data_IF_425679523411
#
_entry.id   IF_425679523411
#
_cell.length_a   1.000
_cell.length_b   1.000
_cell.length_c   1.000
_cell.angle_alpha   90.00
_cell.angle_beta   90.00
_cell.angle_gamma   90.00
#
_symmetry.space_group_name_H-M   'P 1'
#
loop_
_entity.id
_entity.type
_entity.pdbx_description
1 polymer ?
#
# COMPACT_ATOMS: atom_id res chain seq x y z
N UNK A 1 26.02 -18.21 27.90
CA UNK A 1 24.91 -17.14 27.28
C UNK A 1 24.02 -18.01 26.62
N UNK A 2 22.54 -17.87 27.13
CA UNK A 2 21.65 -18.83 26.58
C UNK A 2 21.21 -18.08 25.41
N UNK A 3 21.18 -18.50 24.22
CA UNK A 3 20.71 -18.37 22.85
C UNK A 3 18.85 -18.32 23.32
N UNK A 4 18.44 -17.15 23.33
CA UNK A 4 17.39 -17.29 23.38
C UNK A 4 17.17 -17.80 22.23
N UNK A 5 16.05 -18.85 21.73
CA UNK A 5 15.78 -19.21 20.30
C UNK A 5 14.40 -18.52 20.39
N UNK A 6 14.65 -17.17 19.71
CA UNK A 6 13.35 -16.30 18.95
C UNK A 6 12.56 -17.00 17.84
N UNK A 7 11.28 -18.19 18.88
CA UNK A 7 10.64 -18.51 17.44
C UNK A 7 9.67 -17.42 16.89
N UNK A 8 10.83 -16.87 15.57
CA UNK A 8 9.91 -15.91 14.86
C UNK A 8 8.34 -16.76 14.53
N UNK A 9 7.28 -16.13 15.34
CA UNK A 9 5.95 -16.62 15.25
C UNK A 9 5.31 -16.65 13.70
N UNK A 10 5.07 -17.32 12.55
CA UNK A 10 4.43 -17.40 11.49
C UNK A 10 3.08 -16.60 11.80
N UNK A 11 3.45 -15.25 11.08
CA UNK A 11 1.96 -14.84 11.04
C UNK A 11 0.56 -15.86 10.18
N UNK A 12 -0.22 -16.23 11.05
CA UNK A 12 -1.46 -17.18 10.55
C UNK A 12 -2.34 -15.49 9.72
N UNK A 13 -2.98 -15.97 8.63
CA UNK A 13 -4.11 -15.48 7.72
C UNK A 13 -4.71 -14.42 8.83
N UNK A 14 -4.86 -15.24 10.01
CA UNK A 14 -6.11 -14.85 10.98
C UNK A 14 -5.53 -14.05 12.25
N UNK A 15 -4.63 -13.42 12.16
CA UNK A 15 -4.32 -12.60 13.01
C UNK A 15 -3.58 -11.18 12.57
N UNK A 16 -4.07 -10.63 11.40
CA UNK A 16 -3.77 -9.32 11.06
C UNK A 16 -5.12 -8.34 11.52
N UNK A 17 -4.26 -7.80 12.44
CA UNK A 17 -5.21 -6.38 13.35
C UNK A 17 -5.69 -5.33 12.24
N UNK A 18 -7.31 -5.82 12.18
CA UNK A 18 -8.32 -4.93 11.23
C UNK A 18 -7.78 -4.03 11.84
N UNK A 19 -7.54 -2.80 11.53
CA UNK A 19 -7.89 -1.22 11.73
C UNK A 19 -9.22 -1.26 11.53
N UNK A 20 -10.04 -0.83 12.94
CA UNK A 20 -10.99 -0.25 12.61
C UNK A 20 -10.94 0.70 12.28
N UNK A 21 -11.50 0.75 10.46
CA UNK A 21 -11.76 2.38 10.46
C UNK A 21 -12.77 3.19 10.44
N UNK A 22 -13.00 3.84 11.72
CA UNK A 22 -14.15 5.09 11.93
C UNK A 22 -13.86 6.06 10.80
N UNK A 23 -15.08 6.33 10.00
CA UNK A 23 -14.77 7.20 9.04
C UNK A 23 -14.93 8.92 10.17
N UNK A 24 -14.43 9.36 10.19
CA UNK A 24 -14.35 11.09 10.47
C UNK A 24 -15.05 11.76 9.53
N UNK A 25 -16.65 10.86 9.45
CA UNK A 25 -17.55 11.34 8.52
C UNK A 25 -18.07 12.29 8.97
N UNK A 26 -18.61 12.47 10.69
CA UNK A 26 -20.23 13.10 10.63
C UNK A 26 -19.72 14.49 11.01
N UNK A 27 -18.95 15.26 11.30
CA UNK A 27 -19.01 16.34 11.17
C UNK A 27 -18.89 17.72 10.11
N UNK A 28 -17.48 17.31 9.22
CA UNK A 28 -18.05 17.41 7.82
C UNK A 28 -19.16 17.63 6.82
N UNK A 29 -20.13 16.63 7.19
CA UNK A 29 -21.41 16.13 6.39
C UNK A 29 -22.51 17.12 7.03
N UNK A 30 -22.43 17.34 8.52
CA UNK A 30 -23.53 18.85 9.13
C UNK A 30 -23.12 19.72 8.64
N UNK A 31 -21.72 20.09 8.41
CA UNK A 31 -21.76 21.91 7.97
C UNK A 31 -22.04 21.89 6.61
N UNK A 32 -22.08 20.86 5.54
CA UNK A 32 -22.23 21.24 4.21
C UNK A 32 -24.05 20.78 4.37
N UNK A 33 -24.62 20.33 5.07
CA UNK A 33 -26.13 20.08 5.30
C UNK A 33 -26.47 22.11 5.65
N UNK A 34 -25.82 22.44 6.42
CA UNK A 34 -26.20 23.67 6.78
C UNK A 34 -26.10 24.92 5.90
N UNK A 35 -24.56 24.77 5.21
CA UNK A 35 -24.57 25.83 3.96
C UNK A 35 -25.46 25.96 3.06
N UNK A 36 -25.90 24.26 2.63
CA UNK A 36 -26.87 24.22 1.60
C UNK A 36 -28.41 24.65 1.85
N UNK A 37 -28.98 24.30 3.50
CA UNK A 37 -30.08 24.82 3.97
C UNK A 37 -29.91 26.19 3.83
N UNK A 38 -28.88 27.17 3.75
CA UNK A 38 -28.93 28.41 4.07
C UNK A 38 -29.46 28.94 2.24
N UNK A 39 -28.11 28.18 1.37
CA UNK A 39 -28.35 28.83 -0.06
C UNK A 39 -29.69 28.57 -0.45
N UNK A 40 -30.81 27.34 0.24
CA UNK A 40 -31.82 27.29 -0.45
C UNK A 40 -32.93 28.72 0.31
N UNK A 41 -32.71 28.56 1.08
CA UNK A 41 -33.47 29.67 2.01
C UNK A 41 -33.24 30.96 1.33
N UNK A 42 -32.06 31.86 0.77
CA UNK A 42 -31.41 33.09 -0.18
C UNK A 42 -32.45 32.91 -1.36
N UNK A 43 -32.06 31.35 -1.90
CA UNK A 43 -32.66 31.19 -3.44
C UNK A 43 -34.50 31.34 -3.02
N UNK A 44 -34.85 31.31 -2.37
CA UNK A 44 -36.82 31.05 -2.11
C UNK A 44 -36.90 32.36 -1.89
N UNK A 45 -36.29 32.88 -0.90
CA UNK A 45 -36.27 34.21 -0.17
C UNK A 45 -36.19 35.73 -1.84
N UNK A 46 -35.04 35.18 -2.76
CA UNK A 46 -35.38 36.23 -3.77
C UNK A 46 -36.57 35.26 -5.00
N UNK A 47 -36.80 33.85 -4.92
CA UNK A 47 -37.65 33.94 -6.12
C UNK A 47 -39.14 34.52 -5.30
N UNK A 48 -39.58 34.46 -4.07
CA UNK A 48 -40.71 35.54 -3.30
C UNK A 48 -40.66 36.63 -3.79
N UNK A 49 -39.56 37.28 -3.14
CA UNK A 49 -39.15 38.98 -3.89
C UNK A 49 -39.75 39.41 -5.11
N UNK A 50 -39.47 38.07 -6.43
CA UNK A 50 -39.20 38.73 -7.39
C UNK A 50 -40.76 37.76 -8.09
N UNK A 51 -41.44 37.15 -7.70
CA UNK A 51 -42.54 36.05 -8.21
C UNK A 51 -43.70 36.60 -9.41
N UNK A 52 -43.60 38.11 -9.24
CA UNK A 52 -44.56 38.71 -10.40
C UNK A 52 -43.36 38.71 -11.73
N UNK A 53 -42.08 39.30 -11.53
CA UNK A 53 -41.09 39.21 -12.65
C UNK A 53 -41.32 37.62 -13.12
N UNK A 54 -40.71 36.84 -12.23
CA UNK A 54 -40.52 35.40 -12.61
C UNK A 54 -42.14 34.64 -13.11
N UNK A 55 -42.89 35.08 -12.78
CA UNK A 55 -44.21 34.39 -13.45
C UNK A 55 -44.21 35.02 -15.06
N UNK A 56 -43.65 36.05 -15.42
CA UNK A 56 -44.39 36.71 -16.67
C UNK A 56 -42.97 36.00 -17.44
N UNK A 57 -42.03 34.90 -16.75
CA UNK A 57 -41.23 33.95 -17.52
C UNK A 57 -41.36 33.00 -18.48
N UNK A 58 -42.65 32.53 -17.77
CA UNK A 58 -43.44 31.42 -18.28
C UNK A 58 -44.62 31.90 -18.10
N UNK A 59 -45.81 32.76 -18.47
CA UNK A 59 -46.77 32.91 -19.02
C UNK A 59 -46.32 34.34 -19.36
N UNK A 60 -47.18 33.91 -21.47
CA UNK A 60 -47.11 35.37 -21.73
C UNK A 60 -48.73 36.65 -21.88
N UNK A 61 -48.62 37.45 -22.16
CA UNK A 61 -49.41 38.81 -22.09
C UNK A 61 -50.85 38.32 -22.09
N UNK A 62 -50.69 36.88 -23.02
CA UNK A 62 -52.30 36.70 -23.09
C UNK A 62 -52.80 35.32 -21.92
N UNK A 63 -52.02 35.28 -21.06
CA UNK A 63 -52.07 33.96 -19.93
C UNK A 63 -51.38 32.88 -20.89
N UNK A 64 -51.03 32.71 -21.41
CA UNK A 64 -50.75 31.05 -22.63
C UNK A 64 -49.12 30.50 -21.43
N UNK A 65 -49.25 29.51 -21.39
CA UNK A 65 -48.13 29.25 -20.69
C UNK A 65 -47.14 28.89 -21.82
N UNK A 66 -45.18 29.12 -21.36
CA UNK A 66 -44.23 29.46 -22.40
C UNK A 66 -43.56 28.41 -21.88
N UNK A 67 -43.74 27.34 -22.81
CA UNK A 67 -43.11 26.27 -22.52
C UNK A 67 -41.33 26.30 -22.57
N UNK A 68 -40.73 27.65 -22.95
CA UNK A 68 -39.60 27.74 -23.62
C UNK A 68 -38.83 28.33 -22.06
N UNK A 69 -39.85 29.27 -21.16
CA UNK A 69 -39.19 28.88 -19.76
C UNK A 69 -38.34 27.97 -19.14
N UNK A 70 -39.38 27.23 -19.18
CA UNK A 70 -39.25 25.86 -18.48
C UNK A 70 -37.73 24.66 -19.00
N UNK A 71 -38.32 24.87 -20.02
CA UNK A 71 -37.20 23.68 -21.08
C UNK A 71 -35.32 24.47 -20.82
N UNK A 72 -35.75 25.84 -20.74
CA UNK A 72 -34.13 26.40 -20.32
C UNK A 72 -33.53 26.47 -19.13
N UNK A 73 -34.76 26.70 -17.88
CA UNK A 73 -34.12 26.51 -16.71
C UNK A 73 -33.94 24.59 -16.42
N UNK A 74 -34.60 23.46 -17.05
CA UNK A 74 -34.30 22.26 -16.87
C UNK A 74 -32.91 22.22 -17.23
N UNK A 75 -32.47 22.87 -18.91
CA UNK A 75 -31.32 22.56 -19.62
C UNK A 75 -30.32 22.96 -18.63
N UNK A 76 -30.47 24.27 -18.11
CA UNK A 76 -29.17 24.86 -16.97
C UNK A 76 -29.15 24.04 -16.16
N UNK A 77 -30.05 23.25 -15.17
CA UNK A 77 -29.74 22.38 -14.35
C UNK A 77 -29.24 21.09 -14.70
N UNK A 78 -29.41 20.41 -15.69
CA UNK A 78 -29.13 19.41 -16.40
C UNK A 78 -27.37 19.59 -17.03
N UNK A 79 -27.22 21.10 -17.39
CA UNK A 79 -26.11 20.88 -17.61
C UNK A 79 -24.96 21.13 -16.34
N UNK A 80 -25.62 22.19 -15.47
CA UNK A 80 -24.75 22.41 -14.10
C UNK A 80 -24.83 20.99 -13.49
N UNK A 81 -25.60 19.95 -13.18
CA UNK A 81 -25.52 18.38 -12.87
C UNK A 81 -24.31 17.78 -13.75
N UNK A 82 -24.31 17.81 -14.78
CA UNK A 82 -23.45 17.27 -15.80
C UNK A 82 -21.89 17.55 -15.39
N UNK A 83 -21.97 18.59 -15.56
CA UNK A 83 -20.51 19.62 -15.18
C UNK A 83 -20.15 18.43 -13.84
N UNK A 84 -20.69 18.87 -12.41
CA UNK A 84 -20.45 18.25 -11.47
C UNK A 84 -20.19 17.09 -11.07
N UNK A 85 -21.14 16.16 -11.57
CA UNK A 85 -20.87 14.78 -12.03
C UNK A 85 -19.86 14.28 -12.62
N UNK A 86 -19.38 14.82 -13.94
CA UNK A 86 -18.66 14.62 -14.76
C UNK A 86 -16.84 15.05 -14.30
N UNK A 87 -17.12 16.27 -13.52
CA UNK A 87 -15.82 16.65 -12.72
C UNK A 87 -15.56 15.58 -11.54
N UNK A 88 -16.60 15.26 -10.90
CA UNK A 88 -16.48 14.57 -9.97
C UNK A 88 -15.92 13.18 -9.98
N UNK A 89 -16.40 12.14 -11.26
CA UNK A 89 -16.28 11.41 -11.92
C UNK A 89 -14.60 11.34 -12.22
N UNK A 90 -13.76 12.39 -12.84
CA UNK A 90 -13.02 12.56 -13.36
C UNK A 90 -11.75 12.48 -12.11
N UNK A 91 -12.15 13.08 -10.98
CA UNK A 91 -11.13 13.29 -10.09
C UNK A 91 -11.25 11.96 -9.30
N UNK A 92 -12.16 11.35 -9.35
CA UNK A 92 -12.10 9.68 -8.56
C UNK A 92 -11.18 8.81 -9.56
N UNK A 93 -11.86 8.89 -10.90
CA UNK A 93 -11.00 8.13 -11.63
C UNK A 93 -9.25 8.10 -12.08
N UNK A 94 -9.06 9.71 -11.64
CA UNK A 94 -7.34 9.99 -11.54
C UNK A 94 -6.73 9.32 -10.12
N UNK A 95 -7.75 9.84 -9.10
CA UNK A 95 -7.05 8.85 -8.00
C UNK A 95 -6.98 7.76 -7.96
N UNK A 96 -8.36 6.73 -8.35
CA UNK A 96 -7.98 5.19 -8.87
C UNK A 96 -6.98 5.17 -9.09
N UNK A 97 -7.11 5.34 -10.91
CA UNK A 97 -5.07 5.25 -11.92
C UNK A 97 -4.80 5.29 -10.86
N UNK A 98 -4.36 6.17 -10.11
CA UNK A 98 -2.74 6.34 -9.60
C UNK A 98 -2.56 5.93 -8.33
N UNK A 99 -3.29 5.37 -7.80
CA UNK A 99 -3.29 4.27 -6.72
C UNK A 99 -3.22 3.12 -7.36
N UNK A 100 -3.58 2.98 -8.61
CA UNK A 100 -3.61 1.47 -9.14
C UNK A 100 -2.37 1.03 -9.70
N UNK A 101 -1.82 2.22 -10.50
CA UNK A 101 -0.58 2.49 -10.49
C UNK A 101 0.42 2.65 -9.52
N UNK A 102 0.48 3.38 -8.57
CA UNK A 102 1.58 2.42 -7.27
C UNK A 102 1.49 1.16 -6.95
N UNK A 103 0.12 0.63 -6.82
CA UNK A 103 -0.18 -0.41 -6.23
C UNK A 103 0.56 -1.25 -6.84
N UNK A 104 0.58 -2.01 -8.39
CA UNK A 104 1.17 -2.26 -9.04
C UNK A 104 2.89 -2.32 -8.95
N UNK A 105 3.05 -0.75 -8.86
CA UNK A 105 4.51 -0.49 -8.62
C UNK A 105 5.05 -1.66 -7.32
N UNK A 106 5.10 -1.42 -6.47
CA UNK A 106 4.72 -1.64 -5.09
C UNK A 106 4.81 -3.41 -5.27
N UNK A 107 3.86 -3.96 -5.71
CA UNK A 107 3.60 -5.33 -6.36
C UNK A 107 4.71 -5.93 -6.96
N UNK A 108 5.54 -5.18 -7.74
CA UNK A 108 6.38 -5.28 -8.68
C UNK A 108 7.81 -5.19 -8.03
N UNK A 109 8.04 -4.27 -7.26
CA UNK A 109 9.24 -3.96 -5.70
C UNK A 109 9.27 -5.18 -4.95
N UNK A 110 8.12 -5.68 -4.77
CA UNK A 110 7.73 -6.80 -3.54
C UNK A 110 8.15 -8.26 -4.26
N UNK A 111 7.68 -8.45 -5.16
CA UNK A 111 7.87 -9.26 -5.97
C UNK A 111 9.81 -9.89 -6.64
N UNK A 112 9.79 -8.70 -7.07
CA UNK A 112 11.87 -8.54 -7.35
C UNK A 112 12.63 -9.27 -6.20
N UNK A 113 11.81 -7.84 -4.84
CA UNK A 113 12.62 -8.40 -3.73
C UNK A 113 12.57 -9.76 -2.85
N UNK A 114 11.68 -10.76 -3.53
CA UNK A 114 10.78 -11.91 -2.85
C UNK A 114 12.29 -12.59 -3.45
N UNK A 115 12.11 -12.48 -5.63
CA UNK A 115 13.22 -13.54 -5.73
C UNK A 115 14.33 -13.23 -5.43
N UNK A 116 14.86 -12.22 -5.31
CA UNK A 116 16.63 -12.10 -4.62
C UNK A 116 16.85 -12.38 -3.45
N UNK A 117 16.14 -12.53 -1.96
CA UNK A 117 15.70 -12.73 -0.91
C UNK A 117 15.78 -14.50 -1.08
N UNK A 118 15.15 -14.73 -2.28
CA UNK A 118 15.10 -16.59 -2.33
C UNK A 118 16.47 -17.28 -2.77
N UNK A 119 16.86 -16.41 -4.00
CA UNK A 119 18.27 -16.77 -4.31
C UNK A 119 19.72 -17.03 -2.90
N UNK A 120 19.47 -15.47 -2.47
CA UNK A 120 20.39 -15.40 -1.78
C UNK A 120 20.00 -16.68 0.09
N UNK A 121 18.64 -17.02 0.40
CA UNK A 121 18.37 -18.20 1.11
C UNK A 121 18.78 -19.72 0.06
N UNK A 122 18.90 -19.75 -0.61
CA UNK A 122 19.50 -21.10 -1.80
C UNK A 122 20.77 -20.82 -1.59
N UNK A 123 21.86 -19.84 -1.53
CA UNK A 123 23.23 -20.21 -1.44
C UNK A 123 23.44 -20.30 -0.19
N UNK A 124 22.93 -19.74 0.59
CA UNK A 124 23.04 -19.72 2.06
C UNK A 124 22.90 -21.23 2.87
N UNK A 125 21.36 -22.12 1.91
CA UNK A 125 21.24 -23.57 2.29
C UNK A 125 22.31 -24.42 1.52
N UNK A 126 22.94 -24.13 0.09
CA UNK A 126 23.92 -24.50 -0.45
C UNK A 126 25.02 -24.70 0.54
N UNK A 127 25.47 -23.66 1.18
CA UNK A 127 27.01 -23.35 2.15
C UNK A 127 26.31 -24.71 3.41
N UNK A 128 25.24 -24.11 3.78
CA UNK A 128 24.74 -25.34 5.04
C UNK A 128 24.61 -26.90 4.69
N UNK A 129 24.95 -27.33 3.82
CA UNK A 129 24.25 -28.80 3.02
C UNK A 129 25.72 -28.89 3.10
N UNK A 130 26.69 -28.39 2.70
CA UNK A 130 28.40 -28.91 2.90
C UNK A 130 29.05 -28.26 3.67
N UNK A 131 28.26 -28.09 4.93
CA UNK A 131 28.82 -27.28 6.40
C UNK A 131 28.62 -28.44 7.34
N UNK A 132 27.45 -29.18 7.71
CA UNK A 132 26.82 -30.53 8.59
C UNK A 132 27.65 -31.17 8.86
N UNK A 133 29.21 -31.08 8.79
CA UNK A 133 30.11 -32.12 9.48
C UNK A 133 31.31 -31.81 10.10
N UNK A 134 31.71 -30.42 10.62
CA UNK A 134 32.94 -30.46 11.41
C UNK A 134 32.87 -28.66 11.71
N UNK A 135 33.10 -28.75 13.63
CA UNK A 135 32.81 -27.67 14.42
C UNK A 135 34.25 -26.76 14.70
N UNK A 136 35.09 -27.06 14.25
CA UNK A 136 36.19 -26.48 14.87
C UNK A 136 37.37 -25.64 13.12
N UNK A 137 37.47 -25.99 12.43
CA UNK A 137 38.14 -25.60 11.91
C UNK A 137 37.50 -25.46 10.00
N UNK A 138 37.06 -24.28 8.94
CA UNK A 138 36.65 -24.62 7.49
C UNK A 138 37.93 -25.05 6.85
N UNK A 139 37.60 -26.49 6.21
CA UNK A 139 37.98 -27.12 5.39
C UNK A 139 38.08 -26.12 4.19
N UNK A 140 39.68 -26.95 3.10
CA UNK A 140 39.65 -25.82 2.00
C UNK A 140 39.05 -26.23 1.22
N UNK A 141 37.92 -27.32 0.89
CA UNK A 141 36.49 -27.57 0.05
C UNK A 141 35.71 -26.11 0.98
N UNK A 142 35.46 -26.23 1.84
CA UNK A 142 34.17 -25.59 2.74
C UNK A 142 34.72 -23.49 1.85
N UNK A 143 36.36 -23.24 2.34
CA UNK A 143 36.16 -21.69 1.93
C UNK A 143 36.50 -21.62 0.64
N UNK A 144 36.81 -22.77 -0.68
CA UNK A 144 36.52 -22.59 -1.98
C UNK A 144 34.51 -22.22 -2.34
N UNK A 145 34.21 -23.12 -1.55
CA UNK A 145 33.05 -22.98 -1.71
C UNK A 145 32.27 -21.30 -0.92
N UNK A 146 33.01 -21.05 0.08
CA UNK A 146 32.57 -19.93 0.30
C UNK A 146 32.82 -18.77 -0.49
N UNK A 147 34.45 -18.56 -0.77
CA UNK A 147 35.10 -17.70 -1.72
C UNK A 147 34.49 -17.68 -3.03
N UNK A 148 33.49 -18.93 -3.59
CA UNK A 148 33.06 -19.21 -4.78
C UNK A 148 31.57 -18.07 -4.57
N UNK A 149 30.89 -18.22 -3.53
CA UNK A 149 29.04 -17.70 -2.82
C UNK A 149 29.28 -16.24 -2.46
N UNK A 150 30.81 -15.98 -2.28
CA UNK A 150 30.73 -14.74 -0.90
C UNK A 150 30.63 -13.50 -2.00
N UNK A 151 30.94 -13.58 -3.12
CA UNK A 151 30.65 -12.22 -3.78
C UNK A 151 29.28 -12.46 -4.63
N UNK A 152 28.65 -13.58 -4.91
CA UNK A 152 27.36 -13.38 -5.30
C UNK A 152 26.29 -13.06 -4.58
N UNK A 153 26.56 -13.76 -2.74
CA UNK A 153 26.14 -13.24 -1.91
C UNK A 153 25.58 -11.47 -1.85
N UNK A 154 27.02 -11.25 -2.01
CA UNK A 154 27.35 -9.73 -1.27
C UNK A 154 26.93 -8.83 -2.39
N UNK A 155 26.67 -9.16 -3.78
CA UNK A 155 25.90 -8.25 -4.68
C UNK A 155 24.75 -8.88 -4.52
N UNK A 156 23.78 -9.53 -3.82
CA UNK A 156 22.42 -10.10 -3.73
C UNK A 156 21.71 -9.06 -2.50
N UNK A 157 23.13 -9.33 -1.98
CA UNK A 157 22.51 -8.19 -0.38
C UNK A 157 22.14 -6.55 -0.92
N UNK A 158 23.50 -6.08 -1.82
CA UNK A 158 23.08 -4.51 -2.38
C UNK A 158 21.97 -4.72 -3.04
N UNK A 159 21.65 -5.53 -3.57
CA UNK A 159 20.26 -5.76 -4.39
C UNK A 159 19.01 -5.50 -3.49
N UNK A 160 18.97 -6.51 -3.02
CA UNK A 160 18.54 -7.06 -1.50
C UNK A 160 17.97 -5.45 -0.90
N UNK A 161 18.88 -4.70 0.24
CA UNK A 161 18.76 -3.52 0.69
C UNK A 161 18.81 -2.22 -0.06
N UNK A 162 19.04 -2.31 -1.48
CA UNK A 162 18.31 -1.16 -2.37
C UNK A 162 16.90 -1.68 -2.66
N UNK A 163 15.95 -2.50 -2.71
CA UNK A 163 14.98 -2.99 -2.85
C UNK A 163 14.02 -2.59 -1.37
N UNK A 164 15.08 -3.07 -0.68
CA UNK A 164 13.96 -2.76 1.05
C UNK A 164 14.23 -0.95 1.13
N UNK A 165 14.71 -0.45 1.04
CA UNK A 165 14.84 0.73 0.99
C UNK A 165 13.85 1.32 0.03
N UNK A 166 14.09 1.16 -1.31
CA UNK A 166 12.60 1.64 -2.17
C UNK A 166 11.00 1.63 -1.28
N UNK A 167 10.96 0.16 -0.88
CA UNK A 167 9.60 -0.26 -0.41
C UNK A 167 9.69 0.72 0.95
N UNK A 168 10.38 0.93 1.96
CA UNK A 168 10.48 1.79 2.67
C UNK A 168 9.84 3.19 2.54
N UNK A 169 10.42 3.48 1.14
CA UNK A 169 10.40 5.03 0.67
C UNK A 169 8.74 4.79 0.53
N UNK A 170 8.05 3.67 -0.16
CA UNK A 170 7.11 4.04 -1.02
C UNK A 170 6.17 3.57 0.32
N UNK A 171 6.07 3.54 1.20
CA UNK A 171 5.28 3.35 2.95
C UNK A 171 5.60 4.47 3.48
N UNK A 172 4.34 5.20 3.03
CA UNK A 172 4.55 6.67 4.36
C UNK A 172 4.22 5.69 5.73
N UNK A 173 4.31 6.73 6.43
CA UNK A 173 4.56 6.63 8.24
C UNK A 173 3.25 7.01 8.47
N UNK A 174 2.30 5.67 8.29
CA UNK A 174 1.22 5.46 9.02
C UNK A 174 0.79 4.43 9.60
N UNK A 175 -0.23 4.60 10.65
CA UNK A 175 -0.60 3.49 11.07
C UNK A 175 -0.71 2.06 10.64
N UNK A 176 -1.98 2.00 9.23
CA UNK A 176 -2.33 1.45 8.60
C UNK A 176 -0.91 0.73 8.11
N UNK A 177 0.06 1.47 7.67
CA UNK A 177 1.17 0.69 7.27
C UNK A 177 2.25 -0.47 8.04
N UNK A 178 1.99 0.24 9.43
CA UNK A 178 2.76 -0.60 10.82
C UNK A 178 3.26 -2.08 10.37
N UNK A 179 2.04 -2.99 9.61
CA UNK A 179 2.36 -4.33 9.61
C UNK A 179 3.46 -4.45 8.66
N UNK A 180 2.91 -3.49 7.16
CA UNK A 180 4.10 -4.03 6.42
C UNK A 180 5.46 -3.72 6.24
N UNK A 181 5.47 -2.40 6.72
CA UNK A 181 6.58 -1.70 7.38
C UNK A 181 7.59 -2.81 8.52
N UNK A 182 6.97 -3.19 9.30
CA UNK A 182 7.65 -4.09 10.24
C UNK A 182 7.93 -5.46 9.16
N UNK A 183 7.35 -5.92 8.52
CA UNK A 183 7.74 -7.11 7.68
C UNK A 183 9.28 -6.74 6.98
N UNK A 184 8.78 -5.74 6.33
CA UNK A 184 9.99 -5.41 5.87
C UNK A 184 11.33 -5.45 6.11
N UNK A 185 11.21 -4.78 7.54
CA UNK A 185 12.49 -4.36 8.51
C UNK A 185 12.89 -5.45 9.21
N UNK A 186 11.99 -6.60 9.23
CA UNK A 186 12.16 -8.05 9.50
C UNK A 186 12.84 -8.28 8.15
N UNK A 187 12.43 -8.49 7.19
CA UNK A 187 13.88 -8.38 6.10
C UNK A 187 15.29 -7.86 5.87
N UNK A 188 14.93 -6.91 6.46
CA UNK A 188 16.27 -6.08 6.42
C UNK A 188 16.96 -7.18 7.47
N UNK A 189 16.60 -7.08 8.95
CA UNK A 189 17.25 -7.66 10.16
C UNK A 189 17.79 -9.02 9.46
N UNK A 190 16.93 -9.43 8.62
CA UNK A 190 16.99 -11.19 8.24
C UNK A 190 18.35 -10.88 7.11
N UNK A 191 18.71 -9.83 6.24
CA UNK A 191 19.52 -10.01 5.58
C UNK A 191 20.73 -9.47 6.12
N UNK A 192 20.72 -8.67 7.07
CA UNK A 192 21.67 -7.38 7.91
C UNK A 192 22.31 -9.52 9.05
N UNK A 193 21.51 -10.06 9.58
CA UNK A 193 22.51 -11.51 10.17
C UNK A 193 23.41 -12.53 9.83
N UNK A 194 22.81 -11.95 8.21
CA UNK A 194 24.25 -12.84 7.35
C UNK A 194 25.04 -12.20 6.85
N UNK A 195 25.15 -11.15 6.57
CA UNK A 195 26.39 -10.41 6.58
C UNK A 195 27.48 -9.88 7.67
N UNK A 196 26.71 -10.48 8.59
CA UNK A 196 27.68 -10.96 9.78
C UNK A 196 28.70 -11.64 9.76
N UNK A 197 27.64 -12.88 9.47
CA UNK A 197 28.00 -14.99 9.54
C UNK A 197 28.85 -14.30 8.59
N UNK A 198 28.89 -13.78 6.76
CA UNK A 198 30.03 -14.12 6.15
C UNK A 198 30.97 -13.19 6.39
N UNK A 199 30.96 -12.18 6.44
CA UNK A 199 32.02 -11.25 6.60
C UNK A 199 32.64 -11.39 8.47
N UNK A 200 32.00 -12.00 9.10
CA UNK A 200 32.95 -11.77 10.69
C UNK A 200 33.02 -13.00 11.35
N UNK A 201 32.35 -13.97 10.74
CA UNK A 201 32.67 -15.40 11.64
C UNK A 201 33.75 -16.32 11.28
N UNK A 202 34.53 -16.86 12.20
CA UNK A 202 35.76 -17.31 11.79
C UNK A 202 35.28 -18.86 10.92
N UNK A 203 33.96 -19.55 11.57
CA UNK A 203 33.77 -20.29 10.81
C UNK A 203 31.89 -20.23 10.28
N UNK A 204 31.22 -19.57 9.24
CA UNK A 204 30.48 -19.11 8.38
C UNK A 204 29.49 -20.25 8.40
N UNK A 205 29.77 -21.67 7.74
CA UNK A 205 29.43 -22.89 7.74
C UNK A 205 28.08 -23.54 9.01
N UNK A 206 29.19 -23.25 10.09
CA UNK A 206 28.64 -24.03 11.65
C UNK A 206 27.15 -22.81 11.72
N UNK A 207 27.89 -21.72 11.64
CA UNK A 207 26.45 -20.88 12.17
C UNK A 207 24.85 -20.85 11.49
N UNK A 208 26.02 -20.04 10.16
CA UNK A 208 24.73 -20.75 8.77
C UNK A 208 23.89 -21.63 9.35
N UNK A 209 24.18 -23.02 9.82
CA UNK A 209 22.76 -23.59 9.89
C UNK A 209 21.89 -23.98 10.87
N UNK A 210 22.24 -23.44 12.22
CA UNK A 210 21.59 -23.20 13.34
C UNK A 210 20.86 -21.98 13.39
N UNK A 211 20.71 -20.90 12.49
CA UNK A 211 20.06 -19.61 12.59
C UNK A 211 18.77 -19.43 11.42
N UNK A 212 18.59 -20.46 10.48
CA UNK A 212 18.21 -20.68 9.55
C UNK A 212 16.47 -20.64 9.26
N UNK A 213 15.94 -19.48 9.58
CA UNK A 213 14.45 -19.68 9.11
C UNK A 213 13.99 -18.45 7.93
N UNK A 214 13.11 -18.90 7.09
CA UNK A 214 12.80 -18.17 6.18
C UNK A 214 11.10 -17.60 6.34
N UNK A 215 10.99 -17.67 7.44
CA UNK A 215 9.47 -16.97 8.58
C UNK A 215 9.70 -15.69 7.73
N UNK A 216 10.95 -14.98 7.81
CA UNK A 216 10.75 -13.39 7.07
C UNK A 216 10.21 -13.21 5.75
N UNK A 217 10.75 -14.23 4.74
CA UNK A 217 10.34 -14.61 3.59
C UNK A 217 8.81 -14.65 3.49
N UNK A 218 8.19 -15.84 4.00
CA UNK A 218 7.19 -15.95 4.30
C UNK A 218 5.81 -14.76 5.02
N UNK A 219 6.30 -14.14 5.71
CA UNK A 219 5.42 -13.18 6.32
C UNK A 219 5.35 -12.11 5.89
N UNK A 220 6.57 -11.17 5.10
CA UNK A 220 6.79 -10.27 3.86
C UNK A 220 5.85 -10.82 2.99
N UNK A 221 5.68 -11.96 2.10
CA UNK A 221 4.80 -12.64 0.76
C UNK A 221 2.85 -12.53 1.64
N UNK A 222 3.11 -12.81 2.80
CA UNK A 222 1.71 -12.64 3.01
C UNK A 222 1.15 -11.84 3.27
N UNK A 223 1.74 -10.75 4.04
CA UNK A 223 1.29 -9.37 4.47
C UNK A 223 1.08 -8.63 3.18
N UNK A 224 2.24 -8.82 2.45
CA UNK A 224 2.08 -7.92 1.40
C UNK A 224 0.84 -7.96 0.44
N UNK A 225 0.85 -9.50 -0.16
CA UNK A 225 -0.71 -9.87 -0.43
C UNK A 225 -1.83 -9.03 -0.16
N UNK A 226 -2.16 -9.42 1.48
CA UNK A 226 -3.26 -8.99 1.94
C UNK A 226 -3.49 -7.30 2.01
N UNK A 227 -2.34 -6.81 2.57
CA UNK A 227 -2.27 -5.33 2.50
C UNK A 227 -2.25 -4.59 0.95
N UNK A 228 -2.03 -5.23 -0.42
CA UNK A 228 -2.38 -4.64 -1.29
C UNK A 228 -3.52 -5.04 -1.89
N UNK A 229 -4.03 -6.01 -1.60
CA UNK A 229 -5.60 -6.28 -1.82
C UNK A 229 -6.78 -5.36 -0.88
N UNK A 230 -6.21 -4.79 0.04
CA UNK A 230 -7.16 -4.11 0.86
C UNK A 230 -7.21 -2.64 0.12
N UNK A 231 -5.74 -2.52 -0.65
CA UNK A 231 -5.67 -1.39 -0.89
C UNK A 231 -6.61 -1.16 -2.14
N UNK A 232 -6.02 -2.07 -2.97
CA UNK A 232 -6.85 -2.43 -4.44
C UNK A 232 -8.42 -2.42 -4.25
N UNK A 233 -9.11 -3.04 -3.47
CA UNK A 233 -10.21 -2.47 -3.22
C UNK A 233 -11.04 -0.87 -2.34
N UNK A 234 -10.28 -0.23 -2.00
CA UNK A 234 -10.08 1.02 -1.42
C UNK A 234 -9.83 1.90 -2.79
N UNK A 235 -8.55 1.10 -3.89
CA UNK A 235 -8.69 1.81 -4.92
C UNK A 235 -9.57 1.90 -5.89
N UNK A 236 -10.85 0.52 -6.38
CA UNK A 236 -11.98 0.79 -6.69
C UNK A 236 -12.99 1.47 -6.34
N UNK A 237 -13.06 1.67 -5.04
CA UNK A 237 -13.57 2.50 -4.41
C UNK A 237 -13.42 4.13 -4.60
N UNK A 238 -12.72 4.99 -5.30
CA UNK A 238 -12.13 6.17 -5.48
C UNK A 238 -11.30 6.87 -3.75
N UNK A 239 -11.52 5.75 -2.87
CA UNK A 239 -10.94 6.07 -1.78
C UNK A 239 -9.81 6.04 -1.53
#
# INVERSE_FOLDING_TARGET
>A
MEQEKVTRKLFSCAKIKTSQYKEEGDNKNIEKIITIIFFVAVLLTIIFYRYKSILNIFFDKNGDFQWVGVTSIVAILTFGYSIYSTNKKNKYDIISKERIRWINDVKQQIAELLVLMNKYDNIVRKCSAEGRLQLSTNTPKQLKIRNKYHKEANLLMEDISFKINILLLSFADNPDNEQIISCIKDASNWVDSFYMYWNWCPNPFVDVTFLYDNVPIQNLMIVSRDYLNREWHKAQKGK
#
